data_IF_559426249380
#
_entry.id   IF_559426249380
#
_cell.length_a   1.000
_cell.length_b   1.000
_cell.length_c   1.000
_cell.angle_alpha   90.00
_cell.angle_beta   90.00
_cell.angle_gamma   90.00
#
_symmetry.space_group_name_H-M   'P 1'
#
loop_
_entity.id
_entity.type
_entity.pdbx_description
1 polymer ?
#
# COMPACT_ATOMS: atom_id res chain seq x y z
N UNK A 1 17.62 6.23 -19.49
CA UNK A 1 16.73 6.57 -18.33
C UNK A 1 15.53 7.42 -18.47
N UNK A 2 14.61 7.14 -17.38
CA UNK A 2 13.56 8.01 -18.05
C UNK A 2 13.14 9.01 -16.87
N UNK A 3 12.80 10.10 -16.49
CA UNK A 3 13.18 10.87 -15.51
C UNK A 3 11.68 11.01 -14.78
N UNK A 4 10.67 10.63 -15.60
CA UNK A 4 9.12 10.42 -15.19
C UNK A 4 9.29 9.43 -14.59
N UNK A 5 9.99 8.30 -13.87
CA UNK A 5 9.71 7.60 -13.91
C UNK A 5 9.33 7.64 -12.11
N UNK A 6 8.81 6.96 -11.19
CA UNK A 6 8.14 6.74 -9.98
C UNK A 6 9.78 6.79 -8.89
N UNK A 7 9.70 7.03 -8.34
CA UNK A 7 10.70 6.66 -7.06
C UNK A 7 10.76 6.14 -5.91
N UNK A 8 11.21 5.16 -5.50
CA UNK A 8 10.93 4.14 -4.21
C UNK A 8 10.55 5.58 -2.56
N UNK A 9 11.21 6.73 -2.69
CA UNK A 9 11.11 7.21 -1.56
C UNK A 9 9.74 8.58 -1.51
N UNK A 10 8.63 8.25 -2.74
CA UNK A 10 7.83 8.93 -2.69
C UNK A 10 6.58 8.58 -3.75
N UNK A 11 6.89 7.14 -3.95
CA UNK A 11 6.10 6.46 -4.45
C UNK A 11 4.52 6.29 -3.72
N UNK A 12 4.51 5.85 -2.50
CA UNK A 12 3.78 5.61 -1.35
C UNK A 12 3.25 7.34 -0.38
N UNK A 13 2.57 8.18 -1.33
CA UNK A 13 2.49 9.42 -0.76
C UNK A 13 1.34 8.77 0.27
N UNK A 14 1.08 9.79 1.41
CA UNK A 14 -0.11 9.99 2.24
C UNK A 14 -1.04 9.94 1.50
N UNK A 15 -2.25 9.36 1.48
CA UNK A 15 -3.44 9.28 0.56
C UNK A 15 -3.54 8.72 -0.59
N UNK A 16 -2.16 7.86 -0.97
CA UNK A 16 -1.99 7.05 -1.95
C UNK A 16 -3.33 5.84 -2.01
N UNK A 17 -4.53 5.69 -2.99
CA UNK A 17 -4.77 3.93 -2.61
C UNK A 17 -4.08 3.19 -3.25
N UNK A 18 -3.86 2.02 -2.61
CA UNK A 18 -3.32 1.06 -3.46
C UNK A 18 -3.82 -0.32 -2.66
N UNK A 19 -3.41 -1.04 -3.71
CA UNK A 19 -3.75 -2.57 -3.57
C UNK A 19 -2.17 -3.23 -3.05
N UNK A 20 -2.31 -3.92 -1.84
CA UNK A 20 -1.20 -4.80 -1.76
C UNK A 20 -1.72 -6.07 -1.10
N UNK A 21 -0.03 -6.81 -2.20
CA UNK A 21 -0.70 -8.15 -2.47
C UNK A 21 0.36 -9.06 -1.31
N UNK A 22 -0.31 -9.81 -0.29
CA UNK A 22 0.72 -10.14 0.73
C UNK A 22 1.31 -11.68 0.30
N UNK A 23 2.40 -11.72 0.78
CA UNK A 23 2.91 -13.50 0.16
C UNK A 23 2.55 -14.40 0.51
N UNK A 24 1.08 -14.31 1.66
CA UNK A 24 0.55 -15.30 2.08
C UNK A 24 -0.93 -15.35 0.68
N UNK A 25 -0.82 -14.79 -0.07
CA UNK A 25 -1.67 -14.87 -1.28
C UNK A 25 -3.20 -13.71 -0.91
N UNK A 26 -2.80 -12.94 0.35
CA UNK A 26 -3.96 -11.82 0.62
C UNK A 26 -3.68 -10.58 0.06
N UNK A 27 -4.85 -10.78 -0.75
CA UNK A 27 -4.89 -9.12 -1.34
C UNK A 27 -5.61 -8.25 -0.62
N UNK A 28 -5.14 -6.72 0.01
CA UNK A 28 -5.60 -5.64 0.68
C UNK A 28 -5.63 -4.49 0.17
N UNK A 29 -6.78 -3.88 -0.13
CA UNK A 29 -6.68 -2.31 -0.48
C UNK A 29 -7.30 -1.65 0.54
N UNK A 30 -6.13 -0.13 0.46
CA UNK A 30 -6.50 0.77 1.17
C UNK A 30 -5.70 2.00 0.81
N UNK A 31 -6.07 3.05 1.72
CA UNK A 31 -5.41 4.16 1.42
C UNK A 31 -4.06 4.38 2.34
N UNK A 32 -2.75 4.55 1.86
CA UNK A 32 -1.80 4.55 2.59
C UNK A 32 -1.83 6.12 3.57
N UNK A 33 -2.01 5.52 4.83
CA UNK A 33 -1.45 6.31 6.24
C UNK A 33 -0.39 6.66 6.58
N UNK A 34 0.64 5.91 6.80
CA UNK A 34 2.08 6.47 6.62
C UNK A 34 2.97 4.87 6.29
N UNK A 35 4.32 5.28 6.31
CA UNK A 35 5.28 4.12 5.92
C UNK A 35 6.75 4.09 6.52
N UNK A 36 7.46 3.73 6.76
CA UNK A 36 8.78 3.47 7.17
C UNK A 36 9.77 2.22 6.93
N UNK A 37 10.99 1.93 7.99
CA UNK A 37 11.42 1.11 7.61
C UNK A 37 10.57 -0.09 7.50
N UNK A 38 9.94 -0.20 8.69
CA UNK A 38 9.34 -1.44 9.04
C UNK A 38 8.21 -1.75 8.05
N UNK A 39 7.84 -0.84 7.72
CA UNK A 39 6.47 -1.61 7.30
C UNK A 39 5.37 -0.46 6.67
N UNK A 40 4.25 -0.90 6.25
CA UNK A 40 3.21 0.43 5.00
C UNK A 40 1.94 0.26 6.49
N UNK A 41 1.04 1.52 6.69
CA UNK A 41 -0.15 1.27 7.69
C UNK A 41 -1.09 1.60 6.73
N UNK A 42 -2.27 0.50 5.96
CA UNK A 42 -3.06 1.36 5.83
C UNK A 42 -4.57 1.27 6.38
N UNK A 43 -5.08 2.32 5.53
CA UNK A 43 -6.82 2.73 6.10
C UNK A 43 -7.67 1.60 4.82
N UNK A 44 -7.69 0.45 5.89
CA UNK A 44 -8.31 -0.63 4.39
C UNK A 44 -9.16 -0.66 4.16
N UNK A 45 -9.91 -0.42 2.88
CA UNK A 45 -11.26 -1.23 2.75
C UNK A 45 -11.44 -2.02 1.73
N UNK A 46 -12.88 -2.11 1.80
CA UNK A 46 -13.33 -3.59 1.90
C UNK A 46 -13.91 -2.74 -0.06
N UNK A 47 -13.96 -4.31 -0.73
CA UNK A 47 -14.40 -4.00 -2.18
C UNK A 47 -15.57 -2.80 -2.50
N UNK A 48 -16.19 -2.72 -1.83
CA UNK A 48 -17.51 -1.78 -2.02
C UNK A 48 -16.84 -0.14 -1.61
N UNK A 49 -15.30 0.33 -0.77
CA UNK A 49 -15.05 0.86 -0.39
C UNK A 49 -14.64 1.26 0.83
N UNK A 50 -15.80 1.15 1.69
CA UNK A 50 -15.96 1.07 3.08
C UNK A 50 -14.54 0.78 4.15
N UNK A 51 -14.61 1.41 4.79
CA UNK A 51 -13.41 1.24 6.01
C UNK A 51 -13.52 0.03 6.61
N UNK A 52 -12.49 -1.13 6.71
CA UNK A 52 -12.67 -1.90 7.67
C UNK A 52 -11.73 -2.01 8.80
N UNK A 53 -10.85 -0.53 8.82
CA UNK A 53 -10.06 -0.68 9.80
C UNK A 53 -8.96 -0.34 9.58
N UNK A 54 -7.50 -0.53 10.42
CA UNK A 54 -5.94 0.01 9.66
C UNK A 54 -5.23 -1.18 9.87
N UNK A 55 -4.67 -1.49 8.90
CA UNK A 55 -3.90 -2.41 9.12
C UNK A 55 -2.52 -2.38 8.48
N UNK A 56 -1.41 -2.54 9.67
CA UNK A 56 0.18 -2.73 9.26
C UNK A 56 0.75 -4.06 8.41
N UNK A 57 1.49 -4.09 7.74
CA UNK A 57 1.86 -4.83 7.32
C UNK A 57 3.27 -4.28 6.98
N UNK A 58 4.26 -5.48 7.47
CA UNK A 58 5.87 -5.06 7.78
C UNK A 58 6.32 -5.50 6.43
N UNK A 59 7.00 -4.83 5.83
CA UNK A 59 7.50 -5.23 4.41
C UNK A 59 7.94 -6.55 3.96
N UNK A 60 8.46 -7.31 4.49
CA UNK A 60 8.82 -8.78 4.85
C UNK A 60 7.43 -9.76 4.21
N UNK A 61 6.39 -9.64 4.63
CA UNK A 61 4.88 -10.03 4.28
C UNK A 61 4.57 -8.82 3.27
N UNK A 62 4.98 -8.61 2.31
CA UNK A 62 4.51 -7.62 1.10
C UNK A 62 5.20 -8.63 0.18
N UNK A 63 4.55 -8.94 -0.92
CA UNK A 63 4.94 -9.25 -1.95
C UNK A 63 5.27 -8.22 -3.36
N UNK A 64 3.94 -7.21 -3.18
CA UNK A 64 3.94 -6.50 -4.25
C UNK A 64 2.56 -5.23 -3.70
N UNK A 65 2.57 -3.98 -4.23
CA UNK A 65 2.13 -2.92 -3.92
C UNK A 65 1.98 -2.33 -5.31
N UNK A 66 0.69 -2.33 -5.73
CA UNK A 66 0.44 -1.30 -7.18
C UNK A 66 -0.63 -0.35 -6.38
N UNK A 67 0.38 1.01 -6.89
CA UNK A 67 -0.28 2.51 -6.70
C UNK A 67 -0.89 2.27 -8.07
N UNK A 68 -2.53 2.51 -7.83
CA UNK A 68 -3.24 2.86 -8.76
C UNK A 68 -4.19 4.17 -9.06
N UNK A 69 -4.36 4.65 -9.98
CA UNK A 69 -5.36 5.34 -9.96
C UNK A 69 -6.00 5.03 -10.84
#
# INVERSE_FOLDING_TARGET
MRDDAPRMTGFFGRGSLVTVSARTGIDLQGYVCDQNESGLLLDARDPSGDPTGYEFLPWSSIERVSAGD
#
